data_IF_207494347554
#
_entry.id   IF_207494347554
#
_cell.length_a   1.000
_cell.length_b   1.000
_cell.length_c   1.000
_cell.angle_alpha   90.00
_cell.angle_beta   90.00
_cell.angle_gamma   90.00
#
_symmetry.space_group_name_H-M   'P 1'
#
loop_
_entity.id
_entity.type
_entity.pdbx_description
1 polymer ?
#
# COMPACT_ATOMS: atom_id res chain seq x y z
N UNK A 1 6.43 -18.62 6.57
CA UNK A 1 6.09 -17.37 5.86
C UNK A 1 4.80 -17.09 6.20
N UNK A 2 4.64 -15.41 6.21
CA UNK A 2 3.32 -14.84 6.89
C UNK A 2 3.53 -13.77 5.40
N UNK A 3 2.32 -14.44 4.82
CA UNK A 3 2.28 -13.31 3.20
C UNK A 3 0.98 -12.88 3.47
N UNK A 4 1.09 -11.05 3.02
CA UNK A 4 0.34 -10.37 3.22
C UNK A 4 0.04 -10.11 1.63
N UNK A 5 -1.51 -10.06 1.55
CA UNK A 5 -1.74 -9.54 -0.04
C UNK A 5 -2.44 -8.10 0.32
N UNK A 6 -2.02 -7.24 -0.56
CA UNK A 6 -2.20 -5.22 -0.24
C UNK A 6 -1.97 -5.16 1.00
N UNK A 7 -1.62 -3.93 1.27
CA UNK A 7 -0.93 -3.30 2.57
C UNK A 7 -2.19 -2.26 2.39
N UNK A 8 -2.85 -1.89 2.29
CA UNK A 8 -4.63 -0.75 2.52
C UNK A 8 -4.05 0.45 2.59
N UNK A 9 -4.14 2.12 3.43
CA UNK A 9 -3.58 2.72 3.64
C UNK A 9 -3.49 3.58 5.04
N UNK A 10 -2.82 4.48 5.52
CA UNK A 10 -3.16 5.16 6.81
C UNK A 10 -2.56 6.33 6.58
N UNK A 11 -2.05 7.21 5.80
CA UNK A 11 -1.59 8.56 5.77
C UNK A 11 -3.06 9.03 6.05
N UNK A 12 -2.54 10.29 6.54
CA UNK A 12 -3.78 11.17 6.83
C UNK A 12 -4.55 11.92 5.70
N UNK A 13 -3.74 12.21 4.49
CA UNK A 13 -4.31 12.72 3.51
C UNK A 13 -5.26 12.33 2.56
N UNK A 14 -5.21 10.38 2.85
CA UNK A 14 -5.76 9.43 2.87
C UNK A 14 -7.23 9.83 2.93
N UNK A 15 -7.30 9.59 4.37
CA UNK A 15 -8.07 9.56 5.50
C UNK A 15 -9.13 10.78 5.54
N UNK A 16 -8.75 11.55 5.42
CA UNK A 16 -9.69 13.34 5.06
C UNK A 16 -10.15 13.21 3.61
N UNK A 17 -9.73 12.58 2.94
CA UNK A 17 -10.54 12.28 1.05
C UNK A 17 -11.50 11.48 1.42
N UNK A 18 -10.79 10.40 1.78
CA UNK A 18 -11.95 8.79 1.90
C UNK A 18 -12.71 9.01 3.01
N UNK A 19 -13.04 9.72 4.25
CA UNK A 19 -13.49 9.54 5.34
C UNK A 19 -14.43 7.98 5.98
N UNK A 20 -13.12 7.07 6.25
CA UNK A 20 -13.65 5.35 6.28
C UNK A 20 -14.44 5.59 7.57
N UNK A 21 -15.66 5.03 7.78
CA UNK A 21 -16.58 4.46 8.70
C UNK A 21 -15.35 3.09 9.39
N UNK A 22 -15.43 2.94 10.63
CA UNK A 22 -15.57 2.20 11.78
C UNK A 22 -13.10 1.97 11.00
N UNK A 23 -12.46 2.56 10.80
CA UNK A 23 -11.17 2.92 9.85
C UNK A 23 -10.74 1.95 11.27
N UNK A 24 -9.20 0.84 10.62
CA UNK A 24 -8.11 0.11 11.09
C UNK A 24 -7.54 0.52 10.52
N UNK A 25 -5.82 0.91 10.91
CA UNK A 25 -4.54 0.96 9.97
C UNK A 25 -4.56 -0.76 9.45
N UNK A 26 -3.58 -0.66 8.38
CA UNK A 26 -3.12 -1.85 8.05
C UNK A 26 -2.37 -2.95 9.13
N UNK A 27 -1.55 -2.36 9.94
CA UNK A 27 -1.07 -2.93 11.01
C UNK A 27 -1.61 -3.39 12.11
N UNK A 28 -2.60 -2.15 12.57
CA UNK A 28 -4.05 -2.55 13.89
C UNK A 28 -4.87 -4.01 13.14
N UNK A 29 -4.85 -4.13 11.75
CA UNK A 29 -6.00 -5.20 11.46
C UNK A 29 -5.25 -6.47 11.15
N UNK A 30 -3.91 -6.45 11.39
CA UNK A 30 -2.94 -7.96 11.01
C UNK A 30 -2.63 -7.91 12.39
N UNK A 31 -2.66 -7.02 13.95
CA UNK A 31 -2.13 -7.22 14.46
C UNK A 31 -3.42 -7.45 15.76
N UNK A 32 -5.04 -7.19 15.00
CA UNK A 32 -6.00 -8.20 15.73
C UNK A 32 -6.34 -9.42 15.07
N UNK A 33 -5.36 -10.07 14.01
CA UNK A 33 -5.41 -11.25 13.93
C UNK A 33 -4.04 -11.95 14.51
N UNK A 34 -3.61 -11.63 15.46
CA UNK A 34 -2.69 -12.38 16.56
C UNK A 34 -1.69 -12.37 15.49
N UNK A 35 -0.77 -11.19 14.73
CA UNK A 35 0.33 -11.07 14.19
C UNK A 35 0.70 -9.71 14.24
N UNK A 36 2.28 -9.70 14.33
CA UNK A 36 2.88 -8.31 14.71
C UNK A 36 3.04 -7.75 13.32
N UNK A 37 3.00 -6.70 12.83
CA UNK A 37 3.53 -5.96 11.58
C UNK A 37 5.09 -6.53 11.29
N UNK A 38 5.88 -7.10 12.05
CA UNK A 38 7.48 -7.36 12.18
C UNK A 38 7.61 -8.72 11.96
N UNK A 39 6.64 -9.40 11.63
CA UNK A 39 6.49 -10.91 11.39
C UNK A 39 6.18 -11.60 9.87
N UNK A 40 5.61 -10.36 9.35
CA UNK A 40 4.92 -10.48 7.85
C UNK A 40 6.35 -10.64 7.49
N UNK A 41 6.47 -11.51 6.20
CA UNK A 41 7.85 -11.76 5.31
C UNK A 41 8.08 -11.12 4.24
N UNK A 42 6.56 -11.27 3.85
CA UNK A 42 5.98 -11.08 1.87
C UNK A 42 5.19 -9.85 2.27
N UNK A 43 4.88 -8.71 1.57
CA UNK A 43 3.76 -8.12 1.14
C UNK A 43 3.69 -8.33 -0.43
N UNK A 44 2.93 -8.85 -0.95
CA UNK A 44 2.57 -8.47 -2.10
C UNK A 44 1.27 -7.92 -2.70
N UNK A 45 1.34 -6.30 -3.70
CA UNK A 45 0.81 -5.65 -3.86
C UNK A 45 0.08 -6.02 -5.12
N UNK A 46 -1.21 -6.00 -5.36
CA UNK A 46 -2.34 -6.53 -6.37
C UNK A 46 -2.03 -5.35 -7.53
N UNK A 47 -2.28 -4.21 -7.49
CA UNK A 47 -2.15 -2.84 -7.93
C UNK A 47 -1.14 -1.59 -6.93
N UNK A 48 -0.94 -0.60 -7.96
CA UNK A 48 -0.08 0.73 -7.03
C UNK A 48 -1.15 1.90 -6.91
N UNK A 49 -2.57 1.59 -6.91
CA UNK A 49 -3.93 2.31 -6.33
C UNK A 49 -3.14 2.63 -4.20
N UNK A 50 -3.60 3.75 -4.27
CA UNK A 50 -3.09 4.30 -2.86
C UNK A 50 -3.94 3.26 -1.76
N UNK A 51 -4.96 2.96 -1.73
CA UNK A 51 -5.52 2.36 -0.98
C UNK A 51 -5.24 0.68 -0.92
N UNK A 52 -4.35 0.32 -1.61
CA UNK A 52 -3.83 -0.85 -1.94
C UNK A 52 -2.12 -0.92 -1.12
N UNK A 53 -1.54 -0.29 -1.59
CA UNK A 53 0.06 0.21 -1.51
C UNK A 53 0.51 1.29 -0.42
N UNK A 54 -0.48 2.27 0.39
CA UNK A 54 0.08 3.29 1.46
C UNK A 54 0.55 2.69 2.40
N UNK A 55 0.28 1.65 2.98
CA UNK A 55 0.38 0.93 4.28
C UNK A 55 1.55 -0.30 3.91
N UNK A 56 2.20 -0.47 3.00
CA UNK A 56 3.19 -1.26 3.07
C UNK A 56 4.80 -1.16 3.53
N UNK A 57 4.97 0.38 3.81
CA UNK A 57 6.26 0.62 4.78
C UNK A 57 5.71 -0.17 6.61
N UNK A 58 4.58 -0.14 7.27
CA UNK A 58 4.56 -0.39 8.16
C UNK A 58 4.49 -1.77 8.09
N UNK A 59 5.12 -2.36 7.37
CA UNK A 59 5.78 -3.71 7.79
C UNK A 59 6.93 -3.78 7.34
N UNK A 60 8.12 -3.44 8.09
CA UNK A 60 9.36 -3.37 8.12
C UNK A 60 10.47 -4.16 7.80
N UNK A 61 10.03 -5.32 8.32
CA UNK A 61 10.64 -6.96 7.42
C UNK A 61 10.24 -7.47 5.96
N UNK A 62 9.44 -6.90 5.72
CA UNK A 62 8.73 -7.43 4.67
C UNK A 62 9.17 -7.35 3.41
N UNK A 63 9.50 -8.50 2.02
CA UNK A 63 9.85 -8.00 0.61
C UNK A 63 8.74 -7.72 0.32
N UNK A 64 8.64 -6.39 -0.56
CA UNK A 64 7.59 -6.05 -1.40
C UNK A 64 7.70 -6.79 -2.30
N UNK A 65 6.53 -7.22 -2.74
CA UNK A 65 6.23 -7.95 -4.65
C UNK A 65 5.05 -6.82 -5.16
N UNK A 66 5.85 -6.74 -6.22
CA UNK A 66 4.59 -6.19 -7.15
C UNK A 66 5.07 -6.81 -8.61
N UNK A 67 4.16 -6.47 -9.60
CA UNK A 67 4.00 -6.85 -11.31
C UNK A 67 4.85 -5.89 -11.95
N UNK A 68 5.90 -6.46 -12.72
CA UNK A 68 6.73 -5.34 -13.28
C UNK A 68 6.22 -4.11 -13.88
N UNK A 69 5.18 -4.50 -14.43
CA UNK A 69 4.23 -3.35 -15.60
C UNK A 69 3.91 -2.47 -14.99
N UNK A 70 2.86 -3.56 -13.74
CA UNK A 70 2.21 -1.94 -12.64
C UNK A 70 3.60 -1.10 -12.37
N UNK A 71 4.66 -2.02 -11.72
CA UNK A 71 6.25 -0.92 -11.24
C UNK A 71 6.07 -0.03 -12.32
N UNK A 72 6.53 -0.47 -13.78
CA UNK A 72 6.92 0.58 -14.32
C UNK A 72 5.63 1.74 -15.00
N UNK A 73 4.39 1.48 -15.19
CA UNK A 73 3.71 2.48 -15.34
C UNK A 73 3.46 3.55 -14.16
N UNK A 74 3.19 3.10 -12.76
CA UNK A 74 3.13 4.29 -11.65
C UNK A 74 4.36 5.01 -11.57
N UNK A 75 5.85 4.73 -11.86
CA UNK A 75 7.19 4.67 -11.57
C UNK A 75 7.51 5.36 -12.84
N UNK A 76 7.12 5.69 -13.90
CA UNK A 76 7.11 6.04 -15.48
C UNK A 76 6.00 6.58 -16.22
N UNK A 77 5.44 5.82 -16.73
CA UNK A 77 4.01 6.01 -17.68
C UNK A 77 3.11 7.00 -17.50
N UNK A 78 2.71 6.93 -15.85
CA UNK A 78 1.46 7.51 -14.69
C UNK A 78 1.69 8.86 -15.16
N UNK A 79 3.11 9.36 -14.94
CA UNK A 79 3.76 10.58 -14.83
C UNK A 79 3.51 11.50 -16.54
N UNK A 80 3.56 10.46 -17.17
CA UNK A 80 3.77 10.97 -18.78
C UNK A 80 2.42 11.90 -18.92
N UNK A 81 1.39 11.58 -18.27
CA UNK A 81 -0.40 11.87 -19.24
C UNK A 81 -0.20 12.97 -18.64
N UNK A 82 -1.01 14.04 -19.82
CA UNK A 82 -1.64 15.16 -19.42
C UNK A 82 -2.61 15.57 -18.67
N UNK A 83 -3.15 14.20 -18.61
CA UNK A 83 -5.07 14.28 -18.18
C UNK A 83 -5.06 13.30 -16.80
N UNK A 84 -4.17 12.71 -16.63
CA UNK A 84 -3.95 11.71 -15.55
C UNK A 84 -2.37 12.08 -14.51
N UNK A 85 -2.75 12.27 -13.28
CA UNK A 85 -1.51 12.41 -11.98
C UNK A 85 -1.85 10.94 -11.24
N UNK A 86 -1.63 9.93 -11.88
CA UNK A 86 -1.55 8.75 -11.09
C UNK A 86 -0.48 8.04 -10.75
N UNK A 87 1.60 8.94 -11.02
CA UNK A 87 1.95 8.27 -10.55
C UNK A 87 2.21 8.28 -9.21
N UNK A 88 3.21 7.51 -8.75
CA UNK A 88 3.52 7.76 -7.13
C UNK A 88 4.14 9.26 -6.92
N UNK A 89 3.26 9.41 -5.93
CA UNK A 89 3.65 10.96 -5.57
C UNK A 89 4.47 10.91 -4.34
N UNK A 90 5.70 11.89 -4.96
CA UNK A 90 6.47 12.12 -4.19
C UNK A 90 6.64 12.01 -2.43
N UNK A 91 5.79 12.93 -1.92
CA UNK A 91 5.53 13.06 -0.31
C UNK A 91 6.12 14.45 -0.28
#
# INVERSE_FOLDING_TARGET
RRVLVDAGFYRQKFLDRSKPRDFRSPADAVAAAGVKADEITDVIISHAHWDHVDGADLFPKATVWIQREEYAYYTGDAWQSPTTHGGVDEE
#
